data_IF_466421577455
#
_entry.id   IF_466421577455
#
_cell.length_a   1.000
_cell.length_b   1.000
_cell.length_c   1.000
_cell.angle_alpha   90.00
_cell.angle_beta   90.00
_cell.angle_gamma   90.00
#
_symmetry.space_group_name_H-M   'P 1'
#
loop_
_entity.id
_entity.type
_entity.pdbx_description
1 polymer ?
#
# COMPACT_ATOMS: atom_id res chain seq x y z
N UNK A 1 -14.92 -12.72 -14.81
CA UNK A 1 -15.71 -13.83 -14.24
C UNK A 1 -14.43 -14.61 -12.97
N UNK A 2 -14.98 -15.02 -11.76
CA UNK A 2 -14.92 -15.21 -10.55
C UNK A 2 -13.57 -14.01 -10.04
N UNK A 3 -13.75 -13.04 -9.11
CA UNK A 3 -12.90 -13.03 -8.61
C UNK A 3 -12.86 -13.65 -7.25
N UNK A 4 -11.82 -14.59 -7.15
CA UNK A 4 -11.69 -15.27 -5.72
C UNK A 4 -11.81 -14.28 -4.81
N UNK A 5 -12.30 -14.11 -3.73
CA UNK A 5 -12.74 -13.47 -2.66
C UNK A 5 -11.99 -15.09 -1.96
N UNK A 6 -11.20 -15.63 -1.56
CA UNK A 6 -10.66 -16.56 -0.44
C UNK A 6 -11.41 -16.10 0.43
N UNK A 7 -12.39 -17.08 0.78
CA UNK A 7 -13.11 -16.89 2.17
C UNK A 7 -12.00 -17.35 2.73
N UNK A 8 -11.37 -16.99 4.14
CA UNK A 8 -10.04 -16.89 5.30
C UNK A 8 -11.09 -17.92 5.99
N UNK A 9 -10.06 -18.65 6.46
CA UNK A 9 -10.07 -19.80 7.83
C UNK A 9 -10.16 -18.57 9.59
N UNK A 10 -10.54 -19.62 10.04
CA UNK A 10 -10.99 -18.55 11.38
C UNK A 10 -9.95 -17.90 12.04
N UNK A 11 -8.76 -16.97 11.34
CA UNK A 11 -7.11 -16.73 12.20
C UNK A 11 -7.00 -16.07 10.79
N UNK A 12 -7.37 -15.56 9.85
CA UNK A 12 -7.30 -14.45 8.92
C UNK A 12 -7.67 -13.02 9.39
N UNK A 13 -6.97 -12.18 9.23
CA UNK A 13 -7.04 -10.58 9.88
C UNK A 13 -9.00 -10.28 10.28
N UNK A 14 -9.12 -9.88 11.43
CA UNK A 14 -10.22 -9.80 12.07
C UNK A 14 -10.69 -8.10 11.55
N UNK A 15 -9.95 -7.05 11.13
CA UNK A 15 -10.38 -5.84 10.09
C UNK A 15 -10.77 -6.07 8.58
N UNK A 16 -12.28 -5.67 8.15
CA UNK A 16 -11.67 -5.86 6.87
C UNK A 16 -10.98 -4.58 6.31
N UNK A 17 -9.94 -5.05 5.45
CA UNK A 17 -8.91 -4.46 4.63
C UNK A 17 -8.02 -4.55 5.21
N UNK A 18 -7.29 -5.53 5.27
CA UNK A 18 -5.97 -6.18 5.57
C UNK A 18 -5.85 -6.69 4.04
N UNK A 19 -4.71 -6.08 2.65
CA UNK A 19 -5.17 -6.44 1.68
C UNK A 19 -3.76 -7.73 1.34
N UNK A 20 -2.71 -8.00 2.54
CA UNK A 20 -2.12 -9.23 2.39
C UNK A 20 -2.11 -9.52 4.26
N UNK A 21 -2.54 -10.77 4.35
CA UNK A 21 -3.28 -11.64 5.07
C UNK A 21 -1.59 -12.16 5.33
N UNK A 22 -0.34 -12.50 4.61
CA UNK A 22 0.44 -13.48 4.96
C UNK A 22 1.50 -12.85 5.39
N UNK A 23 1.20 -11.27 5.81
CA UNK A 23 2.59 -10.04 6.41
C UNK A 23 2.05 -9.49 7.17
N UNK A 24 1.90 -9.44 8.15
CA UNK A 24 1.89 -8.59 9.62
C UNK A 24 2.28 -7.05 9.38
N UNK A 25 3.27 -7.03 8.05
CA UNK A 25 3.53 -5.65 8.13
C UNK A 25 2.86 -5.14 7.28
N UNK A 26 1.36 -5.72 6.37
CA UNK A 26 0.89 -5.14 5.48
C UNK A 26 -0.48 -4.93 6.05
N UNK A 27 -1.12 -4.02 6.50
CA UNK A 27 -2.74 -4.04 7.13
C UNK A 27 -2.66 -2.38 7.00
N UNK A 28 -4.11 -2.16 7.37
CA UNK A 28 -5.31 -0.58 7.83
C UNK A 28 -3.91 0.33 8.16
N UNK A 29 -3.28 1.21 7.58
CA UNK A 29 -2.69 2.20 8.63
C UNK A 29 -1.27 1.65 9.00
N UNK A 30 -0.59 0.72 8.33
CA UNK A 30 1.00 0.44 7.93
C UNK A 30 1.60 1.48 7.95
N UNK A 31 2.85 1.47 8.31
CA UNK A 31 4.03 2.94 7.51
C UNK A 31 4.33 1.82 6.20
N UNK A 32 4.11 2.85 5.42
CA UNK A 32 4.47 3.15 3.72
C UNK A 32 6.07 2.35 4.06
N UNK A 33 6.41 1.45 3.12
CA UNK A 33 7.81 1.71 2.73
C UNK A 33 8.01 1.81 1.31
N UNK A 34 8.88 2.29 0.95
CA UNK A 34 9.16 2.35 -0.81
C UNK A 34 9.66 1.33 -1.22
N UNK A 35 8.95 0.24 -1.38
CA UNK A 35 9.08 -1.40 -1.69
C UNK A 35 8.17 -1.39 -2.96
N UNK A 36 7.27 -1.04 -3.37
CA UNK A 36 6.42 -0.96 -4.58
C UNK A 36 5.37 -2.01 -4.47
N UNK A 37 4.82 -1.98 -2.43
CA UNK A 37 3.56 -2.36 -1.95
C UNK A 37 2.76 -1.33 -1.41
N UNK A 38 1.25 -1.60 -1.17
CA UNK A 38 0.72 -0.92 -0.91
C UNK A 38 0.74 -1.37 0.91
N UNK A 39 1.58 -1.39 1.64
CA UNK A 39 1.87 -1.39 2.79
C UNK A 39 0.48 -1.46 3.89
N UNK A 40 -0.39 0.11 3.87
CA UNK A 40 -0.94 0.36 4.82
C UNK A 40 -2.52 -0.18 4.03
N UNK A 41 -3.02 -0.84 2.95
CA UNK A 41 -4.18 -0.56 1.87
C UNK A 41 -5.43 0.61 2.14
N UNK A 42 -4.75 1.47 1.76
CA UNK A 42 -5.36 2.33 1.21
C UNK A 42 -5.69 2.54 0.46
N UNK A 43 -5.22 1.78 -0.52
CA UNK A 43 -5.07 1.34 -2.19
C UNK A 43 -4.64 2.64 -2.82
N UNK A 44 -3.32 3.20 -2.49
CA UNK A 44 -2.45 3.75 -3.38
C UNK A 44 -0.87 3.43 -3.00
N UNK A 45 -0.14 2.80 -3.56
CA UNK A 45 0.92 2.35 -3.00
C UNK A 45 2.29 3.07 -2.94
N UNK A 46 3.36 3.15 -2.08
CA UNK A 46 4.62 3.58 -1.02
C UNK A 46 4.28 4.99 -0.58
N UNK A 47 2.56 5.60 -0.51
CA UNK A 47 2.13 6.65 0.01
C UNK A 47 2.36 7.41 1.33
N UNK A 48 3.66 8.50 1.27
CA UNK A 48 4.15 8.75 2.21
C UNK A 48 5.37 8.30 2.82
N UNK A 49 5.53 7.30 2.13
CA UNK A 49 6.80 6.49 2.66
C UNK A 49 8.14 7.25 2.41
N UNK A 50 9.09 7.03 3.73
CA UNK A 50 9.80 7.95 4.08
C UNK A 50 11.04 7.24 3.00
N UNK A 51 11.88 8.87 2.52
CA UNK A 51 12.63 8.38 1.48
C UNK A 51 12.40 8.36 -0.08
N UNK A 52 10.86 8.60 -0.39
CA UNK A 52 10.46 9.10 -1.38
C UNK A 52 10.98 10.56 -1.48
N UNK A 53 12.32 10.93 -2.15
CA UNK A 53 13.02 12.18 -2.26
C UNK A 53 12.26 12.52 -3.73
N UNK A 54 11.02 13.33 -3.31
CA UNK A 54 10.61 14.22 -4.39
C UNK A 54 11.54 15.01 -5.12
N UNK A 55 12.08 14.93 -6.36
CA UNK A 55 12.38 15.78 -7.09
C UNK A 55 11.61 16.86 -8.10
N UNK A 56 11.51 17.99 -7.88
CA UNK A 56 10.53 19.22 -8.62
C UNK A 56 10.33 18.24 -10.03
N UNK A 57 9.11 18.63 -10.70
CA UNK A 57 8.70 18.25 -11.86
C UNK A 57 9.28 19.16 -12.54
N UNK A 58 10.41 18.91 -12.86
CA UNK A 58 10.85 19.73 -13.99
C UNK A 58 10.51 19.97 -15.61
N UNK A 59 10.04 18.79 -16.03
CA UNK A 59 9.15 18.25 -17.73
C UNK A 59 8.10 17.91 -17.12
N UNK A 60 7.27 18.32 -16.36
CA UNK A 60 5.94 18.22 -16.50
C UNK A 60 5.36 17.34 -17.24
N UNK A 61 5.98 16.23 -16.56
CA UNK A 61 5.27 14.76 -17.12
C UNK A 61 4.20 13.91 -16.09
N UNK A 62 4.65 14.19 -14.60
CA UNK A 62 3.24 13.97 -13.68
C UNK A 62 4.37 12.92 -13.02
N UNK A 63 5.54 12.73 -13.09
CA UNK A 63 6.57 11.72 -12.20
C UNK A 63 7.55 13.07 -11.40
N UNK A 64 6.89 13.70 -9.83
CA UNK A 64 7.72 14.64 -9.09
C UNK A 64 6.62 15.29 -7.96
N UNK A 65 7.47 16.09 -7.71
CA UNK A 65 6.67 16.88 -6.10
C UNK A 65 5.16 16.69 -6.20
N UNK A 66 4.76 16.24 -4.72
CA UNK A 66 4.19 16.66 -3.58
C UNK A 66 4.52 17.00 -2.37
N UNK A 67 4.85 18.38 -2.33
CA UNK A 67 4.48 18.80 -0.76
C UNK A 67 3.10 19.22 -0.07
#
# INVERSE_FOLDING_TARGET
MARRVCVLPADGATTGGDCDDTTAAVRPGAVEVCNGQDDDCDGDVDEGAPGRSWYADDDEDGFGDPV
#
